data_IF_562869640543
#
_entry.id   IF_562869640543
#
_cell.length_a   1.000
_cell.length_b   1.000
_cell.length_c   1.000
_cell.angle_alpha   90.00
_cell.angle_beta   90.00
_cell.angle_gamma   90.00
#
_symmetry.space_group_name_H-M   'P 1'
#
loop_
_entity.id
_entity.type
_entity.pdbx_description
1 polymer ?
#
# COMPACT_ATOMS: atom_id res chain seq x y z
N UNK A 1 8.35 -6.60 23.56
CA UNK A 1 9.01 -7.38 22.65
C UNK A 1 8.92 -7.48 21.55
N UNK A 2 9.29 -6.61 20.19
CA UNK A 2 8.15 -7.19 18.75
C UNK A 2 8.92 -8.08 18.20
N UNK A 3 8.20 -9.14 18.03
CA UNK A 3 8.01 -10.76 17.62
C UNK A 3 8.85 -10.21 16.53
N UNK A 4 9.75 -10.96 15.84
CA UNK A 4 10.42 -10.83 15.24
C UNK A 4 9.63 -11.44 13.61
N UNK A 5 9.63 -10.67 13.06
CA UNK A 5 8.92 -11.10 11.31
C UNK A 5 9.84 -12.59 11.36
N UNK A 6 9.00 -13.65 10.54
CA UNK A 6 9.29 -15.01 10.32
C UNK A 6 9.76 -14.44 8.58
N UNK A 7 9.14 -13.71 7.82
CA UNK A 7 9.65 -13.50 6.92
C UNK A 7 11.03 -12.39 6.60
N UNK A 8 12.02 -12.85 5.64
CA UNK A 8 13.13 -12.53 5.11
C UNK A 8 12.86 -12.49 3.48
N UNK A 9 12.72 -10.89 3.64
CA UNK A 9 12.84 -10.42 1.95
C UNK A 9 14.20 -10.59 1.11
N UNK A 10 13.85 -11.24 -0.16
CA UNK A 10 14.84 -11.42 -0.91
C UNK A 10 15.53 -10.12 -1.32
N UNK A 11 17.12 -10.76 -1.79
CA UNK A 11 18.03 -9.86 -2.35
C UNK A 11 17.76 -10.00 -4.05
N UNK A 12 17.69 -9.18 -4.23
CA UNK A 12 17.68 -9.08 -6.08
C UNK A 12 19.07 -9.48 -6.52
N UNK A 13 18.84 -10.54 -7.47
CA UNK A 13 20.42 -10.98 -8.03
C UNK A 13 21.36 -9.39 -8.80
N UNK A 14 22.55 -9.86 -8.87
CA UNK A 14 23.45 -8.76 -9.71
C UNK A 14 22.96 -8.36 -10.91
N UNK A 15 21.69 -8.62 -11.59
CA UNK A 15 20.78 -8.26 -12.94
C UNK A 15 19.38 -7.65 -12.26
N UNK A 16 19.33 -7.30 -10.83
CA UNK A 16 17.97 -6.72 -10.18
C UNK A 16 16.57 -8.03 -10.33
N UNK A 17 17.09 -8.90 -10.28
CA UNK A 17 15.98 -9.93 -10.69
C UNK A 17 15.54 -10.50 -9.30
N UNK A 18 14.57 -10.98 -9.09
CA UNK A 18 13.89 -11.35 -7.87
C UNK A 18 13.65 -12.61 -8.19
N UNK A 19 14.09 -14.16 -7.62
CA UNK A 19 13.82 -15.18 -7.65
C UNK A 19 12.47 -15.67 -6.93
N UNK A 20 11.29 -15.57 -7.63
CA UNK A 20 10.21 -16.27 -7.01
C UNK A 20 10.12 -18.09 -6.92
N UNK A 21 9.91 -18.57 -5.92
CA UNK A 21 9.01 -19.78 -6.58
C UNK A 21 7.64 -20.35 -6.83
N UNK A 22 7.21 -21.23 -7.18
CA UNK A 22 6.39 -21.31 -8.08
C UNK A 22 5.07 -21.46 -6.90
N UNK A 23 5.19 -21.57 -5.42
CA UNK A 23 4.26 -21.63 -4.85
C UNK A 23 4.34 -19.74 -4.28
N UNK A 24 5.23 -19.51 -4.72
CA UNK A 24 4.93 -17.26 -4.19
C UNK A 24 4.20 -16.84 -5.34
N UNK A 25 4.60 -17.34 -6.42
CA UNK A 25 3.51 -16.72 -7.46
C UNK A 25 2.13 -17.45 -7.66
N UNK A 26 1.85 -18.59 -7.30
CA UNK A 26 0.55 -18.86 -7.20
C UNK A 26 -0.14 -18.25 -5.80
N UNK A 27 0.40 -18.30 -4.70
CA UNK A 27 -0.18 -17.07 -3.76
C UNK A 27 -0.09 -15.85 -4.59
N UNK A 28 0.65 -15.46 -4.88
CA UNK A 28 -0.16 -14.00 -5.93
C UNK A 28 -1.14 -14.39 -6.54
N UNK A 29 -1.45 -15.18 -7.53
CA UNK A 29 -2.44 -15.40 -8.26
C UNK A 29 -3.51 -15.20 -7.47
N UNK A 30 -3.74 -16.34 -6.58
CA UNK A 30 -4.64 -16.41 -5.84
C UNK A 30 -5.06 -15.01 -4.67
N UNK A 31 -4.23 -13.93 -4.53
CA UNK A 31 -4.67 -12.98 -3.84
C UNK A 31 -4.64 -11.97 -4.84
N UNK A 32 -4.35 -11.59 -6.08
CA UNK A 32 -5.01 -11.00 -7.18
C UNK A 32 -6.29 -11.40 -7.60
N UNK A 33 -6.37 -12.51 -7.68
CA UNK A 33 -8.07 -13.04 -8.17
C UNK A 33 -8.84 -12.62 -7.47
N UNK A 34 -8.77 -13.46 -6.02
CA UNK A 34 -9.57 -12.94 -5.36
C UNK A 34 -9.55 -11.26 -5.59
N UNK A 35 -9.03 -10.40 -4.81
CA UNK A 35 -8.73 -8.58 -4.79
C UNK A 35 -9.42 -8.03 -6.05
N UNK A 36 -9.28 -8.75 -7.30
CA UNK A 36 -10.11 -8.47 -8.27
C UNK A 36 -11.85 -7.93 -8.27
N UNK A 37 -12.25 -8.98 -7.50
CA UNK A 37 -13.28 -9.56 -7.30
C UNK A 37 -13.93 -8.65 -6.30
N UNK A 38 -13.58 -8.30 -5.18
CA UNK A 38 -13.44 -7.88 -3.90
C UNK A 38 -13.47 -6.28 -4.18
N UNK A 39 -12.73 -5.64 -5.04
CA UNK A 39 -12.40 -4.56 -5.19
C UNK A 39 -13.26 -3.53 -6.31
N UNK A 40 -14.36 -4.85 -6.97
CA UNK A 40 -14.81 -4.15 -8.21
C UNK A 40 -16.03 -3.21 -7.97
N UNK A 41 -16.30 -2.41 -8.64
CA UNK A 41 -17.49 -1.34 -7.97
C UNK A 41 -16.98 -0.44 -6.70
N UNK A 42 -16.04 -0.82 -6.26
CA UNK A 42 -15.54 0.11 -4.83
C UNK A 42 -14.44 0.58 -5.30
N UNK A 43 -13.48 0.44 -5.61
CA UNK A 43 -11.85 0.73 -5.59
C UNK A 43 -12.30 2.37 -6.80
N UNK A 44 -11.76 3.17 -6.39
CA UNK A 44 -11.81 4.17 -7.09
C UNK A 44 -11.47 4.69 -8.77
N UNK A 45 -11.81 5.21 -9.32
CA UNK A 45 -11.87 4.92 -10.83
C UNK A 45 -10.21 5.27 -11.00
N UNK A 46 -9.54 5.92 -10.58
CA UNK A 46 -8.23 6.51 -10.52
C UNK A 46 -6.93 5.11 -10.45
N UNK A 47 -7.87 4.48 -9.23
CA UNK A 47 -6.73 3.24 -9.10
C UNK A 47 -7.08 2.34 -10.38
N UNK A 48 -8.22 1.58 -10.66
CA UNK A 48 -8.52 1.09 -12.07
C UNK A 48 -7.58 1.60 -12.96
N UNK A 49 -7.71 2.97 -13.54
CA UNK A 49 -6.91 3.36 -14.70
C UNK A 49 -5.40 3.13 -14.11
N UNK A 50 -4.93 3.25 -13.02
CA UNK A 50 -3.41 2.81 -12.35
C UNK A 50 -3.26 1.61 -12.66
N UNK A 51 -4.12 0.17 -12.33
CA UNK A 51 -3.93 -0.78 -12.75
C UNK A 51 -4.29 -1.15 -14.41
N UNK A 52 -4.37 -0.68 -14.93
CA UNK A 52 -4.61 -0.80 -16.28
C UNK A 52 -2.91 -0.29 -16.84
N UNK A 53 -2.59 0.87 -16.12
CA UNK A 53 -1.31 1.37 -16.69
C UNK A 53 -0.01 0.53 -16.38
N UNK A 54 -0.17 -0.43 -14.88
CA UNK A 54 0.74 -1.46 -14.63
C UNK A 54 0.93 -2.45 -15.47
N UNK A 55 -0.49 -2.76 -16.04
CA UNK A 55 -0.51 -4.17 -16.61
C UNK A 55 0.32 -4.84 -15.72
N UNK A 56 -0.06 -5.12 -14.28
CA UNK A 56 0.35 -6.46 -13.83
C UNK A 56 -0.03 -7.66 -14.31
N UNK A 57 0.89 -8.62 -14.29
CA UNK A 57 0.52 -10.12 -14.09
C UNK A 57 -0.30 -10.43 -13.44
N UNK A 58 -1.09 -11.46 -13.74
CA UNK A 58 -2.15 -11.73 -12.40
C UNK A 58 -1.54 -13.38 -12.26
N UNK A 59 -0.58 -13.69 -13.04
CA UNK A 59 -0.02 -15.18 -12.81
C UNK A 59 1.30 -15.13 -11.80
N UNK A 60 2.01 -14.26 -11.59
CA UNK A 60 3.24 -14.22 -11.22
C UNK A 60 3.46 -13.06 -10.50
N UNK A 61 4.30 -12.78 -9.71
CA UNK A 61 4.89 -11.81 -9.04
C UNK A 61 5.85 -10.69 -10.05
N UNK A 62 5.09 -9.32 -10.32
CA UNK A 62 6.20 -8.67 -10.95
C UNK A 62 7.53 -8.41 -10.28
N UNK A 63 8.31 -8.00 -11.50
CA UNK A 63 9.80 -7.74 -10.90
C UNK A 63 9.55 -6.17 -10.58
N UNK A 64 10.44 -5.67 -9.64
CA UNK A 64 10.45 -4.08 -9.09
C UNK A 64 10.87 -3.21 -10.84
N UNK A 65 11.39 -3.77 -11.49
CA UNK A 65 12.15 -2.86 -12.77
C UNK A 65 10.63 -2.20 -13.50
N UNK A 66 9.85 -3.86 -13.94
CA UNK A 66 9.04 -3.56 -14.90
C UNK A 66 7.48 -2.27 -14.25
N UNK A 67 7.59 -2.59 -13.09
CA UNK A 67 6.62 -1.55 -12.30
C UNK A 67 7.20 -0.42 -12.21
N UNK A 68 8.38 0.24 -11.88
CA UNK A 68 9.25 0.86 -11.94
C UNK A 68 9.30 1.91 -13.59
N UNK A 69 9.33 1.02 -14.46
CA UNK A 69 9.42 1.68 -15.86
C UNK A 69 8.06 2.50 -15.81
N UNK A 70 7.00 2.15 -15.54
CA UNK A 70 5.88 2.56 -15.56
C UNK A 70 5.62 3.83 -14.61
N UNK A 71 5.80 3.66 -13.60
CA UNK A 71 5.80 4.82 -12.70
C UNK A 71 6.71 5.91 -13.33
N UNK A 72 8.19 5.39 -13.31
CA UNK A 72 8.84 6.27 -13.98
C UNK A 72 8.27 7.46 -14.83
N UNK A 73 7.89 6.99 -16.29
CA UNK A 73 6.62 7.50 -17.50
C UNK A 73 6.07 8.11 -16.64
N UNK A 74 4.90 7.84 -15.61
CA UNK A 74 3.64 8.69 -15.34
C UNK A 74 4.10 9.37 -14.42
N UNK A 75 5.11 9.48 -13.56
CA UNK A 75 5.40 9.92 -12.14
C UNK A 75 6.70 10.52 -11.50
N UNK A 76 7.32 9.34 -12.54
CA UNK A 76 8.83 9.90 -12.08
C UNK A 76 8.74 9.43 -10.74
N UNK A 77 8.20 7.83 -10.25
CA UNK A 77 8.18 7.60 -9.17
C UNK A 77 9.14 5.55 -9.21
N UNK A 78 9.54 4.93 -8.60
CA UNK A 78 9.83 4.19 -8.98
C UNK A 78 9.80 2.99 -7.44
N UNK A 79 9.84 1.66 -7.71
CA UNK A 79 9.94 0.96 -6.14
C UNK A 79 11.40 0.90 -6.12
N UNK A 80 11.52 0.41 -4.58
CA UNK A 80 12.64 0.28 -3.80
C UNK A 80 12.58 -0.65 -3.42
N UNK A 81 13.43 -1.76 -3.32
CA UNK A 81 13.34 -2.81 -2.94
C UNK A 81 13.98 -2.64 -1.46
N UNK A 82 13.00 -3.08 -0.35
CA UNK A 82 13.88 -2.84 1.14
C UNK A 82 14.01 -3.98 2.08
N UNK A 83 14.39 -4.40 3.07
CA UNK A 83 14.16 -5.48 3.86
C UNK A 83 12.67 -4.95 5.04
N UNK A 84 12.16 -6.45 5.22
CA UNK A 84 10.81 -6.24 5.68
C UNK A 84 10.14 -5.33 6.56
N UNK A 85 11.07 -4.77 7.38
CA UNK A 85 11.13 -3.62 8.14
C UNK A 85 12.08 -2.60 7.75
N UNK A 86 11.96 -1.26 7.88
CA UNK A 86 12.73 -0.25 7.57
C UNK A 86 12.22 0.94 8.73
N UNK A 87 13.59 2.11 9.20
CA UNK A 87 13.04 2.72 10.07
C UNK A 87 12.43 4.02 9.60
N UNK A 88 11.75 5.00 9.93
CA UNK A 88 11.09 5.91 9.75
C UNK A 88 11.94 6.91 9.14
N UNK A 89 13.13 7.22 9.56
CA UNK A 89 14.37 8.06 8.75
C UNK A 89 14.05 7.77 7.23
N UNK A 90 14.25 6.34 7.04
CA UNK A 90 15.10 5.81 5.98
C UNK A 90 13.37 5.92 4.61
N UNK A 91 12.30 5.64 5.67
CA UNK A 91 10.91 5.81 4.52
C UNK A 91 10.74 6.70 4.15
N UNK A 92 10.80 8.12 5.47
CA UNK A 92 10.96 9.43 4.64
C UNK A 92 11.51 10.10 3.57
N UNK A 93 12.67 9.32 3.86
CA UNK A 93 13.96 9.59 2.70
C UNK A 93 13.90 8.79 1.64
N UNK A 94 13.05 7.99 1.29
CA UNK A 94 13.00 7.13 0.40
C UNK A 94 11.60 7.89 -0.37
N UNK A 95 10.43 8.36 0.39
CA UNK A 95 9.37 8.64 -0.23
C UNK A 95 9.75 10.41 -0.69
N UNK A 96 10.89 11.09 -0.29
CA UNK A 96 10.93 12.03 -0.35
C UNK A 96 11.98 12.45 -1.81
N UNK A 97 12.25 11.21 -2.32
CA UNK A 97 13.29 10.67 -3.28
C UNK A 97 12.13 9.90 -4.07
N UNK A 98 10.88 9.91 -4.35
CA UNK A 98 9.94 9.58 -5.12
C UNK A 98 10.19 7.72 -5.16
N UNK A 99 10.83 7.05 -4.46
CA UNK A 99 11.07 5.73 -4.08
C UNK A 99 10.47 5.06 -3.26
N UNK A 100 9.39 4.36 -3.91
CA UNK A 100 8.20 3.09 -3.15
C UNK A 100 8.60 2.48 -2.61
N UNK A 101 9.10 2.39 -1.14
CA UNK A 101 9.72 1.27 -0.49
C UNK A 101 9.05 0.09 -0.73
N UNK A 102 9.44 -1.43 -1.02
CA UNK A 102 9.01 -2.50 -1.29
C UNK A 102 9.46 -3.37 -0.60
N UNK A 103 8.82 -4.28 0.34
CA UNK A 103 9.37 -5.51 1.06
C UNK A 103 8.91 -6.84 0.11
N UNK A 104 10.59 -7.28 -0.19
CA UNK A 104 10.63 -7.95 -1.66
C UNK A 104 10.27 -9.63 -0.75
N UNK A 105 9.36 -10.04 0.24
CA UNK A 105 8.90 -11.33 0.01
C UNK A 105 7.05 -11.08 0.29
N UNK A 106 6.74 -12.16 -0.05
CA UNK A 106 5.13 -12.49 0.14
C UNK A 106 4.46 -13.13 0.93
N UNK A 107 3.11 -13.03 1.92
CA UNK A 107 2.75 -14.05 2.58
C UNK A 107 2.86 -15.46 2.21
N UNK A 108 2.90 -16.17 3.63
CA UNK A 108 2.30 -17.81 3.61
C UNK A 108 1.16 -17.87 3.00
N UNK A 109 0.88 -19.30 3.01
CA UNK A 109 -0.62 -19.43 2.63
C UNK A 109 -1.31 -19.39 3.68
N UNK A 110 -0.96 -19.80 5.24
CA UNK A 110 -1.41 -19.59 6.39
C UNK A 110 -1.95 -17.98 6.91
N UNK A 111 -1.34 -17.01 6.27
CA UNK A 111 -1.67 -15.59 6.21
C UNK A 111 -2.27 -15.05 4.83
N UNK A 112 -2.85 -16.15 4.14
CA UNK A 112 -3.78 -15.14 3.41
C UNK A 112 -4.92 -14.36 3.46
N UNK A 113 -5.70 -14.55 4.49
CA UNK A 113 -6.66 -13.82 4.89
C UNK A 113 -6.22 -12.26 5.69
N UNK A 114 -5.16 -12.49 6.37
CA UNK A 114 -4.46 -11.07 6.97
C UNK A 114 -2.98 -11.42 7.52
N UNK A 115 -2.08 -10.70 7.27
CA UNK A 115 -0.74 -10.23 7.32
C UNK A 115 -0.61 -8.88 8.09
N UNK A 116 -0.31 -8.98 9.20
CA UNK A 116 -0.25 -7.80 10.12
C UNK A 116 1.28 -6.71 9.18
N UNK A 117 2.38 -7.58 8.71
CA UNK A 117 3.53 -7.22 8.26
C UNK A 117 3.32 -6.68 6.61
N UNK A 118 3.13 -5.45 6.14
CA UNK A 118 3.05 -5.57 4.30
C UNK A 118 4.00 -6.11 3.53
N UNK A 119 3.75 -7.30 2.94
CA UNK A 119 4.54 -7.91 1.91
C UNK A 119 4.22 -7.23 0.52
N UNK A 120 4.98 -8.07 -0.46
CA UNK A 120 4.75 -7.43 -1.88
C UNK A 120 3.49 -7.53 -2.38
N UNK A 121 2.40 -7.81 -2.12
CA UNK A 121 1.29 -7.58 -2.68
C UNK A 121 0.27 -6.70 -1.63
N UNK A 122 1.01 -6.28 -0.86
CA UNK A 122 -0.23 -4.97 -0.55
C UNK A 122 0.90 -3.56 -1.15
N UNK A 123 2.40 -3.86 -1.07
CA UNK A 123 2.94 -2.55 -1.69
C UNK A 123 2.75 -2.35 -3.42
N UNK A 124 2.43 -3.73 -3.53
CA UNK A 124 2.50 -3.39 -5.35
C UNK A 124 0.69 -3.55 -5.86
N UNK A 125 -0.12 -4.01 -5.09
CA UNK A 125 -1.31 -4.06 -5.67
C UNK A 125 -1.70 -3.12 -4.78
N UNK A 126 -1.87 -2.67 -3.58
CA UNK A 126 -2.70 -1.39 -3.11
C UNK A 126 -1.96 -0.51 -3.25
N UNK A 127 -0.51 0.29 -3.48
CA UNK A 127 -0.23 1.19 -3.93
C UNK A 127 0.39 2.02 -4.69
N UNK A 128 0.79 0.89 -5.72
CA UNK A 128 1.63 1.25 -6.73
C UNK A 128 0.36 1.36 -8.06
N UNK A 129 -0.80 1.09 -7.92
CA UNK A 129 -1.60 2.00 -9.11
C UNK A 129 -2.09 3.58 -9.00
N UNK A 130 -2.10 3.77 -7.66
CA UNK A 130 -2.12 5.36 -7.42
C UNK A 130 -1.17 6.20 -7.70
N UNK A 131 0.27 5.22 -7.25
CA UNK A 131 0.96 6.52 -7.89
C UNK A 131 1.37 6.96 -9.27
N UNK A 132 0.70 5.90 -9.72
CA UNK A 132 0.59 6.49 -11.24
C UNK A 132 -0.32 7.45 -11.37
N UNK A 133 -0.99 8.47 -10.25
CA UNK A 133 -1.96 9.44 -10.43
C UNK A 133 -1.04 10.55 -9.91
N UNK A 134 -0.60 11.89 -10.66
CA UNK A 134 -0.18 12.62 -10.37
C UNK A 134 -0.56 13.46 -8.76
N UNK A 135 -1.73 13.34 -8.68
CA UNK A 135 -1.96 13.92 -7.40
C UNK A 135 -1.75 13.18 -5.89
N UNK A 136 -2.39 11.85 -6.17
CA UNK A 136 -1.56 11.03 -5.66
C UNK A 136 -0.22 11.28 -5.47
N UNK A 137 0.76 10.67 -5.95
CA UNK A 137 1.76 10.90 -6.37
C UNK A 137 2.99 12.23 -5.60
N UNK A 138 2.20 12.98 -6.34
CA UNK A 138 2.54 14.37 -5.51
C UNK A 138 2.33 14.59 -4.02
N UNK A 139 1.55 14.20 -3.47
CA UNK A 139 1.23 13.86 -1.99
C UNK A 139 1.58 12.91 -1.40
N UNK A 140 2.15 11.71 -1.59
CA UNK A 140 3.48 10.87 -0.90
C UNK A 140 4.61 11.54 -1.10
N UNK A 141 4.77 12.65 -2.26
CA UNK A 141 6.27 12.70 -2.09
C UNK A 141 6.66 13.80 -1.11
N UNK A 142 5.41 14.96 -1.32
CA UNK A 142 5.27 15.83 0.06
C UNK A 142 5.23 15.60 1.65
N UNK A 143 4.16 13.70 1.70
CA UNK A 143 4.66 13.54 2.92
C UNK A 143 6.21 12.66 3.30
N UNK A 144 6.52 12.49 2.90
CA UNK A 144 8.00 11.67 2.33
C UNK A 144 8.99 13.36 2.70
N UNK A 145 8.92 14.58 2.33
CA UNK A 145 9.88 15.71 2.17
C UNK A 145 9.28 16.05 3.78
N UNK A 146 8.12 16.05 4.58
CA UNK A 146 7.50 16.37 5.61
C UNK A 146 8.04 15.52 6.84
N UNK A 147 8.83 14.45 6.93
CA UNK A 147 9.07 13.86 7.94
C UNK A 147 10.74 13.72 7.76
N UNK A 148 11.68 14.25 7.15
CA UNK A 148 12.70 14.40 6.73
C UNK A 148 13.25 15.52 8.08
N UNK A 149 12.68 16.62 8.35
CA UNK A 149 13.14 17.44 9.67
C UNK A 149 12.03 17.11 10.85
N UNK A 150 11.22 16.21 10.76
CA UNK A 150 10.23 15.85 11.89
C UNK A 150 10.63 15.03 13.04
N UNK A 151 10.33 15.84 14.48
CA UNK A 151 10.78 15.26 15.60
C UNK A 151 10.06 14.10 15.43
N UNK A 152 10.60 13.24 16.29
CA UNK A 152 9.69 12.12 16.71
C UNK A 152 8.20 12.15 17.00
N UNK A 153 8.02 13.15 18.09
CA UNK A 153 6.55 13.12 18.34
C UNK A 153 5.66 13.38 17.36
N UNK A 154 6.42 15.06 15.80
CA UNK A 154 5.68 14.89 14.88
C UNK A 154 5.49 13.53 13.85
N UNK A 155 6.76 13.00 14.28
CA UNK A 155 6.33 11.63 12.93
C UNK A 155 5.17 10.74 13.55
N UNK A 156 4.63 10.45 14.70
CA UNK A 156 3.46 9.97 15.26
C UNK A 156 2.35 10.58 14.51
N UNK A 157 2.37 12.11 14.47
CA UNK A 157 1.13 12.61 14.33
C UNK A 157 1.19 12.41 12.57
N UNK A 158 2.19 12.59 11.87
CA UNK A 158 2.43 12.25 9.97
C UNK A 158 2.02 11.18 10.08
N UNK A 159 2.76 9.59 10.96
CA UNK A 159 2.13 8.29 10.80
C UNK A 159 0.52 7.82 10.69
N UNK A 160 0.03 9.09 11.73
CA UNK A 160 -1.38 8.83 11.49
C UNK A 160 -1.97 9.52 10.54
N UNK A 161 -1.46 10.85 10.19
CA UNK A 161 -2.31 11.39 9.00
C UNK A 161 -2.00 10.25 7.75
N UNK A 162 -0.83 9.23 7.60
CA UNK A 162 -0.54 8.50 6.38
C UNK A 162 -1.27 7.47 6.49
N UNK A 163 -1.95 6.79 7.78
CA UNK A 163 -3.06 5.62 8.07
C UNK A 163 -4.21 6.01 7.54
N UNK A 164 -4.40 7.20 7.74
CA UNK A 164 -5.76 8.01 7.80
C UNK A 164 -6.16 8.15 6.16
N UNK A 165 -5.02 8.37 4.93
CA UNK A 165 -4.95 8.43 4.18
C UNK A 165 -4.25 7.24 2.92
N UNK A 166 -3.23 7.46 2.86
CA UNK A 166 -2.90 6.24 1.81
C UNK A 166 -2.92 4.84 2.18
N UNK A 167 -3.32 4.76 3.41
CA UNK A 167 -3.50 3.14 4.37
C UNK A 167 -5.26 2.94 4.12
N UNK A 168 -5.58 4.26 4.40
CA UNK A 168 -7.13 3.20 4.46
C UNK A 168 -8.39 4.39 4.58
N UNK A 169 -7.85 5.42 3.42
CA UNK A 169 -7.97 6.55 2.88
C UNK A 169 -9.46 6.37 1.89
N UNK A 170 -10.72 6.95 2.08
CA UNK A 170 -11.83 6.59 1.25
C UNK A 170 -12.55 8.24 0.48
N UNK A 171 -13.14 7.72 -0.59
CA UNK A 171 -13.73 8.67 -1.33
C UNK A 171 -15.25 8.87 -1.47
N UNK A 172 -15.78 10.03 -1.02
CA UNK A 172 -17.32 10.24 -0.90
C UNK A 172 -17.67 10.79 -2.73
N UNK A 173 -18.23 9.72 -3.29
CA UNK A 173 -18.28 10.48 -4.87
C UNK A 173 -19.38 10.10 -5.33
N UNK A 174 -19.83 10.58 -6.41
CA UNK A 174 -21.49 10.90 -6.55
C UNK A 174 -21.81 9.46 -7.20
N UNK A 175 -20.94 8.89 -7.67
CA UNK A 175 -21.34 7.30 -7.31
C UNK A 175 -21.81 6.47 -6.43
N UNK A 176 -21.10 6.74 -5.14
CA UNK A 176 -21.25 6.39 -3.68
C UNK A 176 -19.69 6.05 -3.47
N UNK A 177 -19.73 5.80 -2.37
CA UNK A 177 -18.37 5.78 -1.65
C UNK A 177 -17.35 4.78 -2.30
N UNK A 178 -15.99 5.28 -2.28
CA UNK A 178 -15.08 4.45 -3.04
C UNK A 178 -13.81 4.45 -2.51
N UNK A 179 -12.75 3.54 -2.61
CA UNK A 179 -11.61 3.23 -1.65
C UNK A 179 -10.25 4.13 -2.65
N UNK A 180 -9.38 4.58 -1.81
CA UNK A 180 -8.00 4.89 -2.58
C UNK A 180 -6.96 3.91 -1.50
N UNK A 181 -7.60 3.83 -0.27
CA UNK A 181 -6.45 3.63 0.91
C UNK A 181 -5.74 2.18 0.36
N UNK A 182 -4.41 1.75 0.30
CA UNK A 182 -3.79 0.57 -0.47
C UNK A 182 -4.09 -0.70 1.10
N UNK A 183 -4.49 -0.40 2.04
CA UNK A 183 -3.94 -1.13 2.82
C UNK A 183 -5.90 -1.69 3.02
N UNK A 184 -6.88 -0.68 2.89
CA UNK A 184 -7.99 -1.84 2.34
C UNK A 184 -8.02 -2.26 0.79
N UNK A 185 -7.34 -1.75 -0.31
CA UNK A 185 -7.75 -2.42 -1.56
C UNK A 185 -6.58 -3.73 -1.54
N UNK A 186 -5.86 -4.10 -0.62
CA UNK A 186 -4.66 -5.27 -0.61
C UNK A 186 -5.53 -6.25 0.75
N UNK A 187 -6.93 -5.99 1.16
CA UNK A 187 -7.55 -6.73 1.96
C UNK A 187 -8.92 -6.86 2.07
N UNK A 188 -10.14 -8.35 1.34
CA UNK A 188 -10.80 -8.57 1.33
C UNK A 188 -11.80 -7.91 2.42
N UNK A 189 -11.31 -8.43 3.56
CA UNK A 189 -12.25 -8.13 4.57
C UNK A 189 -12.15 -6.79 4.90
N UNK A 190 -10.87 -5.71 5.45
CA UNK A 190 -10.96 -5.10 4.97
C UNK A 190 -11.90 -3.76 3.68
N UNK A 191 -11.87 -4.04 2.79
CA UNK A 191 -12.87 -4.07 1.39
C UNK A 191 -14.38 -3.96 2.21
N UNK A 192 -14.76 -5.35 2.55
CA UNK A 192 -16.02 -5.40 2.77
C UNK A 192 -16.53 -4.37 3.76
N UNK A 193 -15.46 -4.53 5.05
CA UNK A 193 -15.91 -3.41 6.19
C UNK A 193 -16.01 -2.04 6.01
N UNK A 194 -14.89 -1.63 5.00
CA UNK A 194 -15.13 -0.16 4.53
C UNK A 194 -16.18 0.68 3.79
N UNK A 195 -16.83 -0.21 3.18
CA UNK A 195 -17.79 -0.19 2.50
C UNK A 195 -19.02 -0.27 2.94
N UNK A 196 -19.24 -1.46 3.48
CA UNK A 196 -20.49 -2.18 4.19
C UNK A 196 -21.04 -2.40 4.75
N UNK A 197 -19.68 -2.26 6.10
CA UNK A 197 -20.51 -1.95 7.39
C UNK A 197 -20.99 -0.77 7.81
N UNK A 198 -22.26 -1.77 8.98
CA UNK A 198 -23.13 -0.48 9.82
C UNK A 198 -21.82 0.33 10.96
N UNK A 199 -21.42 -0.54 11.45
CA UNK A 199 -20.01 -0.36 12.98
C UNK A 199 -19.13 0.94 12.32
N UNK A 200 -18.36 0.81 10.89
CA UNK A 200 -17.78 1.55 10.51
C UNK A 200 -18.31 3.22 10.27
N UNK A 201 -17.51 4.03 11.13
CA UNK A 201 -17.93 5.46 11.31
C UNK A 201 -17.06 6.41 10.27
N UNK A 202 -18.02 6.68 8.93
CA UNK A 202 -17.08 7.35 8.08
C UNK A 202 -17.16 8.80 7.71
N UNK A 203 -16.26 9.52 8.20
CA UNK A 203 -15.92 10.19 8.40
C UNK A 203 -15.62 11.84 7.33
N UNK A 204 -16.08 12.76 7.27
CA UNK A 204 -15.12 14.04 6.65
C UNK A 204 -13.71 14.28 7.08
N UNK A 205 -12.71 14.29 5.55
CA UNK A 205 -11.71 14.52 5.80
C UNK A 205 -11.54 16.08 6.34
N UNK A 206 -10.48 15.86 7.56
CA UNK A 206 -10.24 17.13 8.53
C UNK A 206 -8.70 16.87 8.78
N UNK A 207 -7.87 17.76 8.51
CA UNK A 207 -6.47 17.34 8.91
C UNK A 207 -6.35 17.72 10.37
N UNK A 208 -6.95 18.20 11.28
CA UNK A 208 -6.47 18.31 12.77
C UNK A 208 -7.73 17.08 13.45
N UNK A 209 -8.63 16.81 13.32
CA UNK A 209 -9.20 16.05 13.80
C UNK A 209 -8.68 14.48 13.08
N UNK A 210 -7.92 14.21 11.64
CA UNK A 210 -7.21 12.96 11.92
C UNK A 210 -6.07 12.98 12.50
N UNK A 211 -5.18 14.44 12.68
CA UNK A 211 -4.22 14.66 13.74
C UNK A 211 -4.27 13.97 15.17
N UNK A 212 -5.74 14.06 15.16
CA UNK A 212 -5.99 13.90 16.73
C UNK A 212 -6.79 12.40 16.78
N UNK A 213 -6.43 11.58 15.60
CA UNK A 213 -8.08 10.08 16.02
C UNK A 213 -6.84 9.11 16.11
N UNK A 214 -6.80 8.46 17.19
CA UNK A 214 -6.09 7.33 17.90
C UNK A 214 -6.19 6.51 16.87
N UNK A 215 -5.24 5.29 16.23
CA UNK A 215 -5.80 4.21 15.72
C UNK A 215 -5.00 2.53 15.87
N UNK A 216 -5.11 1.44 15.55
CA UNK A 216 -4.70 0.58 16.17
C UNK A 216 -4.30 -0.11 14.64
N UNK A 217 -3.02 -1.30 14.69
CA UNK A 217 -3.22 -1.85 13.38
C UNK A 217 -3.60 -3.28 13.16
N UNK A 218 -4.29 -3.29 14.60
CA UNK A 218 -4.43 -5.19 14.96
C UNK A 218 -5.91 -5.62 14.99
N UNK A 219 -6.44 -4.23 14.33
CA UNK A 219 -7.99 -4.41 14.36
C UNK A 219 -8.45 -3.86 13.03
N UNK A 220 -10.07 -4.19 12.64
CA UNK A 220 -10.76 -3.38 11.69
C UNK A 220 -10.90 -2.28 11.99
N UNK A 221 -10.93 -1.24 11.01
CA UNK A 221 -10.34 -0.14 11.66
C UNK A 221 -11.87 0.85 11.41
N UNK A 222 -12.60 1.43 13.00
CA UNK A 222 -13.56 2.16 13.20
C UNK A 222 -14.12 3.06 12.50
N UNK A 223 -12.90 4.00 12.51
CA UNK A 223 -13.19 5.57 11.63
C UNK A 223 -12.43 5.45 10.45
#
# INVERSE_FOLDING_TARGET
>A
MSKGTKYVSKVPDEQGLIHWSVEENLIWQELFARQLVCIKDKACDEYHEGLAKLKLSTDYIPQLDDVSRVLKATTGWECYPVPALIGFGEFFRLLSEKKFPVATFIRSRDEMDYLQEPDIFHEIFGHCPLLTNSSFANYTEAYGKMGLNATKEQRVFLARLYWFTIEFGLLDTPKGLRIYGGGILSSPGETDFAINSKEAVRQTFDVLDILRTPYRIDIMQPI
#
